data_IF_905236074499
#
_entry.id   IF_905236074499
#
_cell.length_a   1.000
_cell.length_b   1.000
_cell.length_c   1.000
_cell.angle_alpha   90.00
_cell.angle_beta   90.00
_cell.angle_gamma   90.00
#
_symmetry.space_group_name_H-M   'P 1'
#
loop_
_entity.id
_entity.type
_entity.pdbx_description
1 polymer ?
#
# COMPACT_ATOMS: atom_id res chain seq x y z
N UNK A 1 -19.92 2.13 21.31
CA UNK A 1 -18.60 1.91 20.75
C UNK A 1 -18.69 1.55 19.16
N UNK A 2 -19.49 0.49 19.08
CA UNK A 2 -19.92 0.29 17.42
C UNK A 2 -19.99 1.29 16.69
N UNK A 3 -20.55 2.26 17.03
CA UNK A 3 -21.31 3.78 16.13
C UNK A 3 -20.26 4.56 16.57
N UNK A 4 -19.46 4.57 16.84
CA UNK A 4 -18.11 5.59 17.36
C UNK A 4 -16.89 4.86 15.98
N UNK A 5 -16.99 3.35 15.71
CA UNK A 5 -15.80 2.58 15.13
C UNK A 5 -16.24 3.29 13.61
N UNK A 6 -17.62 2.73 13.29
CA UNK A 6 -18.53 3.30 12.36
C UNK A 6 -18.23 4.29 11.84
N UNK A 7 -18.38 5.60 12.75
CA UNK A 7 -18.29 7.36 12.33
C UNK A 7 -16.49 7.46 12.21
N UNK A 8 -15.86 6.83 12.79
CA UNK A 8 -13.77 6.87 12.39
C UNK A 8 -14.01 6.18 10.75
N UNK A 9 -14.51 5.00 10.64
CA UNK A 9 -14.32 4.61 9.29
C UNK A 9 -15.24 5.39 8.34
N UNK A 10 -16.21 6.52 8.17
CA UNK A 10 -16.74 6.60 7.09
C UNK A 10 -15.83 8.14 6.69
N UNK A 11 -15.40 8.79 8.21
CA UNK A 11 -14.07 9.62 8.27
C UNK A 11 -12.91 9.65 7.82
N UNK A 12 -12.32 8.10 7.63
CA UNK A 12 -11.15 7.75 6.57
C UNK A 12 -11.22 7.10 5.43
N UNK A 13 -12.88 7.39 5.30
CA UNK A 13 -12.67 6.81 3.25
C UNK A 13 -12.48 7.95 2.74
N UNK A 14 -12.33 8.77 2.51
CA UNK A 14 -11.87 9.97 1.42
C UNK A 14 -10.68 9.89 1.29
N UNK A 15 -9.74 9.40 2.35
CA UNK A 15 -8.32 9.62 2.91
C UNK A 15 -7.76 8.29 2.16
N UNK A 16 -8.73 7.27 1.64
CA UNK A 16 -8.26 5.64 1.78
C UNK A 16 -7.39 5.67 0.24
N UNK A 17 -8.38 6.45 -0.88
CA UNK A 17 -7.67 6.80 -2.29
C UNK A 17 -6.89 7.13 -2.59
N UNK A 18 -6.37 8.64 -1.79
CA UNK A 18 -4.92 9.21 -1.87
C UNK A 18 -3.69 8.48 -1.07
N UNK A 19 -4.23 7.42 0.16
CA UNK A 19 -3.12 6.61 0.35
C UNK A 19 -2.48 5.47 -0.41
N UNK A 20 -3.80 5.25 -1.17
CA UNK A 20 -2.86 3.81 -2.37
C UNK A 20 -2.14 4.61 -3.17
N UNK A 21 -2.68 5.72 -3.60
CA UNK A 21 -1.90 6.15 -5.00
C UNK A 21 -0.49 6.66 -3.91
N UNK A 22 -0.17 7.28 -3.26
CA UNK A 22 0.85 7.17 -2.23
C UNK A 22 1.95 6.27 -2.19
N UNK A 23 1.06 5.13 -1.89
CA UNK A 23 1.54 3.78 -2.15
C UNK A 23 2.22 3.69 -3.27
N UNK A 24 1.61 3.14 -4.41
CA UNK A 24 1.82 3.22 -5.71
C UNK A 24 2.70 4.37 -6.18
N UNK A 25 3.38 5.18 -6.16
CA UNK A 25 4.31 6.15 -6.36
C UNK A 25 5.20 5.90 -6.05
N UNK A 26 5.46 5.69 -4.15
CA UNK A 26 6.45 4.58 -3.45
C UNK A 26 6.79 3.55 -3.68
N UNK A 27 6.11 2.76 -4.75
CA UNK A 27 6.49 1.26 -4.95
C UNK A 27 7.11 1.61 -6.46
N UNK A 28 6.51 2.40 -7.63
CA UNK A 28 7.11 2.62 -8.07
C UNK A 28 8.39 3.37 -8.06
N UNK A 29 8.72 4.33 -7.30
CA UNK A 29 10.02 4.85 -6.87
C UNK A 29 11.12 3.64 -6.54
N UNK A 30 10.42 2.76 -5.72
CA UNK A 30 11.10 1.84 -5.09
C UNK A 30 12.16 1.31 -6.13
N UNK A 31 10.96 0.93 -7.47
CA UNK A 31 11.10 0.09 -7.93
C UNK A 31 12.55 0.21 -9.26
N UNK A 32 12.12 1.69 -9.21
CA UNK A 32 12.90 2.42 -10.02
C UNK A 32 14.21 2.43 -9.66
N UNK A 33 14.62 3.15 -8.04
CA UNK A 33 15.85 2.67 -7.73
C UNK A 33 16.81 1.57 -7.63
N UNK A 34 15.67 0.37 -7.36
CA UNK A 34 16.34 -1.07 -7.05
C UNK A 34 16.87 -1.45 -8.96
N UNK A 35 16.21 -0.81 -9.71
CA UNK A 35 16.62 -1.20 -11.23
C UNK A 35 17.89 -0.43 -11.15
N UNK A 36 18.07 1.00 -10.99
CA UNK A 36 19.43 1.63 -10.79
C UNK A 36 20.53 1.37 -10.27
N UNK A 37 20.12 0.46 -9.30
CA UNK A 37 21.50 0.34 -8.23
C UNK A 37 21.79 -0.88 -8.87
N UNK A 38 20.64 -2.19 -9.70
CA UNK A 38 21.14 -2.94 -10.40
C UNK A 38 22.19 -2.79 -11.65
N UNK A 39 21.62 -1.68 -12.25
CA UNK A 39 22.30 -1.53 -13.74
C UNK A 39 23.46 -0.68 -12.97
N UNK A 40 23.61 0.57 -12.42
CA UNK A 40 24.28 1.18 -12.65
C UNK A 40 25.26 0.86 -10.95
N UNK A 41 25.05 0.24 -10.18
CA UNK A 41 25.40 -0.07 -9.17
C UNK A 41 25.62 1.26 -7.75
N UNK A 42 24.74 1.79 -7.76
CA UNK A 42 24.16 3.19 -7.42
C UNK A 42 24.17 3.02 -6.24
N UNK A 43 25.03 3.99 -4.69
CA UNK A 43 25.05 3.51 -3.27
C UNK A 43 22.85 3.83 -3.01
N UNK A 44 22.13 3.53 -3.55
CA UNK A 44 20.25 3.98 -3.19
C UNK A 44 20.10 2.82 -2.38
N UNK A 45 20.94 2.36 -1.85
CA UNK A 45 19.77 0.83 -1.30
C UNK A 45 19.55 1.36 0.25
N UNK A 46 19.85 2.52 1.35
CA UNK A 46 19.14 3.17 2.02
C UNK A 46 17.52 3.62 1.66
N UNK A 47 17.47 4.18 0.26
CA UNK A 47 16.49 4.70 -0.06
C UNK A 47 15.29 3.45 -0.70
N UNK A 48 15.95 2.34 -1.42
CA UNK A 48 15.13 1.41 -1.60
C UNK A 48 14.43 0.54 -0.14
N UNK A 49 15.17 0.48 0.40
CA UNK A 49 14.64 -0.15 2.15
C UNK A 49 13.46 1.01 2.82
N UNK A 50 14.11 2.40 2.16
CA UNK A 50 12.90 3.19 3.15
C UNK A 50 11.68 3.26 2.23
N UNK A 51 11.31 3.22 0.78
CA UNK A 51 10.02 3.11 0.09
C UNK A 51 9.68 1.46 0.66
N UNK A 52 10.27 0.43 0.95
CA UNK A 52 9.87 -1.15 1.25
C UNK A 52 9.25 -0.85 2.45
N UNK A 53 9.90 -0.26 3.98
CA UNK A 53 8.99 0.06 5.27
C UNK A 53 7.81 1.07 4.73
N UNK A 54 7.74 2.00 3.85
CA UNK A 54 6.22 2.81 3.24
C UNK A 54 5.00 1.73 3.13
N UNK A 55 5.73 1.01 1.98
CA UNK A 55 4.79 0.00 1.66
C UNK A 55 4.05 -0.92 2.61
N UNK A 56 5.15 -1.37 3.41
CA UNK A 56 4.91 -2.34 4.57
C UNK A 56 4.20 -1.82 5.48
N UNK A 57 4.67 -0.51 5.90
CA UNK A 57 3.25 0.39 7.18
C UNK A 57 2.03 0.28 6.13
N UNK A 58 1.59 0.69 4.73
CA UNK A 58 0.73 0.86 4.50
C UNK A 58 -0.18 -0.78 4.24
N UNK A 59 0.75 -1.58 3.75
CA UNK A 59 0.06 -2.96 3.90
C UNK A 59 -0.52 -3.01 5.10
N UNK A 60 0.24 -3.27 6.06
CA UNK A 60 -0.53 -3.58 7.94
C UNK A 60 -1.36 -2.87 7.95
N UNK A 61 -1.65 -1.49 7.11
CA UNK A 61 -3.01 -0.69 7.78
C UNK A 61 -3.89 -1.14 6.86
N UNK A 62 -3.65 -1.50 5.70
CA UNK A 62 -4.83 -2.06 4.44
C UNK A 62 -5.25 -3.38 5.37
N UNK A 63 -4.66 -4.27 5.76
CA UNK A 63 -4.88 -5.26 6.39
C UNK A 63 -5.89 -5.56 7.55
N UNK A 64 -5.01 -4.24 8.57
CA UNK A 64 -5.82 -3.88 9.50
C UNK A 64 -7.22 -3.75 9.50
N UNK A 65 -7.62 -2.43 8.60
CA UNK A 65 -8.84 -2.08 8.10
C UNK A 65 -9.78 -3.19 7.44
N UNK A 66 -9.16 -3.89 6.69
CA UNK A 66 -9.79 -5.52 6.40
C UNK A 66 -10.70 -6.11 7.68
N UNK A 67 -10.04 -6.36 8.26
CA UNK A 67 -9.81 -6.91 9.28
C UNK A 67 -11.16 -6.21 10.28
N UNK A 68 -10.44 -5.34 10.74
CA UNK A 68 -11.51 -4.24 11.39
C UNK A 68 -13.25 -3.92 10.74
N UNK A 69 -13.32 -4.04 9.49
CA UNK A 69 -14.54 -3.64 8.77
C UNK A 69 -15.28 -4.80 8.44
N UNK A 70 -14.67 -6.43 8.50
CA UNK A 70 -15.03 -7.55 8.88
C UNK A 70 -15.88 -7.72 10.14
N UNK A 71 -15.32 -7.72 11.02
CA UNK A 71 -15.17 -7.74 12.65
C UNK A 71 -16.78 -6.64 12.27
N UNK A 72 -16.55 -6.05 11.87
CA UNK A 72 -18.48 -4.59 12.16
C UNK A 72 -19.23 -5.13 11.06
N UNK A 73 -18.94 -6.33 10.50
CA UNK A 73 -20.23 -6.93 9.35
C UNK A 73 -20.11 -5.98 7.97
N UNK A 74 -19.04 -5.38 7.90
CA UNK A 74 -19.15 -4.10 6.53
C UNK A 74 -17.60 -4.90 6.19
N UNK A 75 -17.54 -5.32 4.38
CA UNK A 75 -16.78 -5.61 3.56
C UNK A 75 -16.18 -4.52 3.09
N UNK A 76 -14.84 -3.73 3.18
CA UNK A 76 -14.20 -2.94 2.84
C UNK A 76 -13.91 -2.91 1.40
N UNK A 77 -13.94 -1.97 0.69
CA UNK A 77 -13.51 -2.16 -0.29
C UNK A 77 -13.13 -0.61 -1.52
N UNK A 78 -12.72 -0.05 -2.12
CA UNK A 78 -12.33 1.16 -2.89
C UNK A 78 -12.72 1.09 -4.26
N UNK A 79 -13.85 2.29 -4.40
CA UNK A 79 -14.35 2.80 -5.59
C UNK A 79 -13.09 2.94 -6.44
N UNK A 80 -12.36 2.31 -7.18
CA UNK A 80 -11.60 2.79 -8.87
C UNK A 80 -12.49 3.24 -10.23
N UNK A 81 -13.72 3.14 -10.19
CA UNK A 81 -14.40 3.31 -11.31
C UNK A 81 -14.75 5.21 -11.19
N UNK A 82 -15.02 5.06 -12.78
CA UNK A 82 -15.43 6.76 -12.79
C UNK A 82 -16.77 6.54 -12.20
N UNK A 83 -17.31 7.98 -11.38
CA UNK A 83 -18.73 8.33 -10.88
C UNK A 83 -19.49 9.02 -11.98
N UNK A 84 -18.53 9.60 -13.04
CA UNK A 84 -19.66 10.92 -14.24
C UNK A 84 -20.16 9.17 -15.43
N UNK A 85 -19.65 8.08 -15.33
CA UNK A 85 -19.34 6.97 -16.52
C UNK A 85 -20.74 5.81 -15.72
N UNK A 86 -20.80 5.64 -14.65
CA UNK A 86 -21.26 4.72 -13.90
C UNK A 86 -20.58 3.41 -13.44
N UNK A 87 -19.50 3.64 -13.50
CA UNK A 87 -18.45 2.16 -13.36
C UNK A 87 -17.74 2.50 -11.81
N UNK A 88 -18.12 1.15 -11.60
CA UNK A 88 -17.80 0.68 -9.65
C UNK A 88 -16.60 -0.42 -10.12
N UNK A 89 -15.38 -0.07 -9.94
CA UNK A 89 -14.10 -1.38 -9.78
C UNK A 89 -13.94 -0.68 -8.60
N UNK A 90 -14.57 -1.76 -7.54
CA UNK A 90 -14.96 -1.70 -5.84
C UNK A 90 -13.61 -2.95 -5.64
N UNK A 91 -12.30 -2.51 -5.54
CA UNK A 91 -11.18 -3.15 -4.80
C UNK A 91 -10.90 -3.69 -3.36
N UNK A 92 -11.13 -4.99 -2.45
CA UNK A 92 -11.44 -4.80 -1.66
C UNK A 92 -9.82 -4.44 -0.85
N UNK A 93 -9.41 -3.90 0.23
CA UNK A 93 -8.74 -3.48 0.72
C UNK A 93 -7.78 -4.82 1.15
N UNK A 94 -7.81 -5.97 1.66
CA UNK A 94 -6.71 -7.07 1.28
C UNK A 94 -6.10 -7.49 0.06
N UNK A 95 -6.51 -7.15 -0.95
CA UNK A 95 -5.99 -7.21 -1.99
C UNK A 95 -4.74 -6.02 -2.20
N UNK A 96 -5.14 -4.84 -1.95
CA UNK A 96 -4.21 -3.71 -1.79
C UNK A 96 -3.92 -3.99 -1.28
N UNK A 97 -3.67 -4.54 0.35
CA UNK A 97 -2.39 -4.65 1.05
C UNK A 97 -1.88 -5.43 0.41
N UNK A 98 -1.93 -6.68 0.23
CA UNK A 98 -1.33 -7.70 -0.02
C UNK A 98 -0.36 -7.70 -1.24
N UNK A 99 -0.64 -7.03 -1.82
CA UNK A 99 0.11 -5.93 -3.42
C UNK A 99 0.95 -5.52 -2.60
N UNK A 100 0.84 -4.30 -1.63
CA UNK A 100 1.98 -3.50 -1.01
C UNK A 100 2.81 -4.28 -0.69
N UNK A 101 2.30 -5.50 0.35
CA UNK A 101 3.14 -6.38 1.45
C UNK A 101 4.08 -6.94 0.18
N UNK A 102 3.48 -7.45 -1.14
CA UNK A 102 4.61 -8.32 -1.83
C UNK A 102 6.08 -7.08 -2.72
N UNK A 103 4.66 -5.96 -2.60
CA UNK A 103 6.11 -5.41 -3.22
C UNK A 103 7.38 -4.76 -2.11
N UNK A 104 6.36 -4.81 -0.74
CA UNK A 104 7.91 -4.09 0.26
C UNK A 104 8.54 -5.29 0.65
N UNK A 105 8.35 -6.39 0.54
CA UNK A 105 8.87 -7.76 0.37
C UNK A 105 9.90 -8.02 -0.36
N UNK A 106 9.74 -7.45 -1.58
CA UNK A 106 10.50 -8.23 -2.52
C UNK A 106 11.81 -6.76 -2.72
N UNK A 107 11.17 -5.29 -2.46
CA UNK A 107 12.77 -4.11 -2.67
C UNK A 107 13.34 -4.67 -0.94
N UNK A 108 12.24 -5.25 -0.01
CA UNK A 108 13.21 -5.72 1.24
C UNK A 108 14.34 -6.44 1.60
N UNK A 109 14.07 -7.74 0.64
CA UNK A 109 15.29 -8.67 0.35
C UNK A 109 16.00 -8.44 -0.48
N UNK A 110 15.68 -7.59 -1.68
CA UNK A 110 16.84 -7.27 -2.63
C UNK A 110 17.77 -5.93 -2.41
N UNK A 111 16.48 -5.26 -1.79
CA UNK A 111 17.54 -4.04 -1.10
C UNK A 111 18.50 -4.07 0.10
N UNK A 112 17.89 -4.92 0.50
CA UNK A 112 18.57 -5.28 1.68
C UNK A 112 20.23 -5.69 1.60
N UNK A 113 20.21 -7.16 0.64
CA UNK A 113 21.62 -7.40 0.11
C UNK A 113 22.45 -6.57 -0.63
N UNK A 114 22.04 -5.22 -1.06
CA UNK A 114 22.49 -4.33 -2.00
C UNK A 114 23.54 -3.32 -0.64
N UNK A 115 23.21 -3.66 0.26
CA UNK A 115 23.83 -2.58 1.80
C UNK A 115 25.23 -3.43 2.17
N UNK A 116 25.33 -4.91 1.83
CA UNK A 116 26.51 -5.68 2.21
C UNK A 116 26.98 -5.50 1.40
N UNK A 117 27.37 -5.78 -0.22
CA UNK A 117 28.26 -5.87 -1.26
C UNK A 117 29.05 -4.55 -1.14
#
# INVERSE_FOLDING_TARGET
MRQFMIDMMILMMPAMKPMVWIGVGFAILGIVLLIAHMLFRSDNGGYILFSGRILLGLAVFFLACQVAGMLLGMPPKINFGDFEKMEFILVPFWQIGAAFLAVALALGFIGGRTRQA
#
